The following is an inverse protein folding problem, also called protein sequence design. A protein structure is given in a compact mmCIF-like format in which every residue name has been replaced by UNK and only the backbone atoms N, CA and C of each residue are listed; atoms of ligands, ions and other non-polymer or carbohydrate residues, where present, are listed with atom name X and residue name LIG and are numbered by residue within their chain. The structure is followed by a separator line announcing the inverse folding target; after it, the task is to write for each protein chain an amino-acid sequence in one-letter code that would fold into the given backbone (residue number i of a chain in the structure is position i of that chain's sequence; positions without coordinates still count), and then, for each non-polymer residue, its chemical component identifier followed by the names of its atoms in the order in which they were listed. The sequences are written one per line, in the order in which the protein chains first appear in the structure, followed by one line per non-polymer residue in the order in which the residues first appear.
data_IF_795564905443
#
_entry.id   IF_795564905443
#
_cell.length_a   1.000
_cell.length_b   1.000
_cell.length_c   1.000
_cell.angle_alpha   90.00
_cell.angle_beta   90.00
_cell.angle_gamma   90.00
#
_symmetry.space_group_name_H-M   'P 1'
#
loop_
_entity.id
_entity.type
_entity.pdbx_description
1 polymer ?
#
# COMPACT_ATOMS: atom_id res chain seq x y z
N UNK A 1 43.76 24.69 -25.59
CA UNK A 1 43.46 25.79 -24.42
C UNK A 1 42.15 25.57 -24.53
N UNK A 2 41.68 24.90 -24.04
CA UNK A 2 40.74 25.13 -22.56
C UNK A 2 40.16 26.33 -22.20
N UNK A 3 38.96 26.34 -21.15
CA UNK A 3 39.02 25.57 -20.52
C UNK A 3 37.07 25.75 -20.61
N UNK A 4 36.25 25.11 -19.83
CA UNK A 4 36.21 24.40 -18.46
C UNK A 4 35.60 25.40 -17.72
N UNK A 5 34.02 25.86 -17.23
CA UNK A 5 33.99 25.08 -15.88
C UNK A 5 33.00 26.73 -15.12
N UNK A 6 31.49 26.00 -14.81
CA UNK A 6 31.59 25.69 -13.37
C UNK A 6 30.08 24.86 -12.95
N UNK A 7 29.77 23.48 -12.94
CA UNK A 7 28.88 23.24 -12.07
C UNK A 7 29.33 23.19 -10.61
N UNK A 8 29.42 24.16 -9.63
CA UNK A 8 29.87 24.07 -8.23
C UNK A 8 29.35 22.59 -7.69
N UNK A 9 30.27 21.92 -7.17
CA UNK A 9 30.14 20.80 -6.65
C UNK A 9 29.98 21.28 -4.69
N UNK A 10 29.71 20.50 -4.08
CA UNK A 10 29.97 19.95 -2.94
C UNK A 10 30.31 18.55 -2.75
N UNK A 11 31.46 18.57 -2.36
CA UNK A 11 32.17 17.33 -2.04
C UNK A 11 31.73 17.03 -0.59
N UNK A 12 31.37 15.53 -0.29
CA UNK A 12 31.32 15.23 1.28
C UNK A 12 31.47 13.72 0.14
N UNK A 13 33.31 13.31 0.35
CA UNK A 13 33.77 12.00 0.55
C UNK A 13 33.08 11.02 1.55
N UNK A 14 32.85 10.28 1.82
CA UNK A 14 32.37 9.05 2.33
C UNK A 14 32.67 7.76 1.58
N UNK A 15 32.94 7.24 1.70
CA UNK A 15 33.34 5.88 0.66
C UNK A 15 32.08 5.02 0.75
N UNK A 16 31.57 4.95 -0.36
CA UNK A 16 30.45 4.31 -0.80
C UNK A 16 31.02 2.53 -1.28
N UNK A 17 30.95 2.15 -0.09
CA UNK A 17 30.97 0.91 -0.48
C UNK A 17 29.88 -0.08 -1.54
N UNK A 18 30.69 -0.03 -2.91
CA UNK A 18 29.46 -0.78 -3.72
C UNK A 18 28.87 -1.77 -3.50
N UNK A 19 27.63 -1.57 -2.71
CA UNK A 19 26.44 -2.42 -2.19
C UNK A 19 25.47 -1.79 -3.78
N UNK A 20 25.95 -2.65 -4.95
CA UNK A 20 24.74 -3.32 -6.11
C UNK A 20 23.61 -3.10 -5.28
N UNK A 21 22.59 -3.17 -4.59
CA UNK A 21 21.72 -3.31 -4.78
C UNK A 21 20.61 -3.44 -5.50
N UNK A 22 20.37 -4.34 -6.47
CA UNK A 22 19.52 -4.83 -7.87
C UNK A 22 18.53 -4.40 -7.33
N UNK A 23 17.90 -3.54 -6.50
CA UNK A 23 16.57 -3.11 -6.54
C UNK A 23 15.58 -2.20 -7.67
N UNK A 24 15.45 -2.92 -8.72
CA UNK A 24 14.79 -2.15 -9.64
C UNK A 24 13.80 -1.39 -9.15
N UNK A 25 14.15 0.02 -9.96
CA UNK A 25 12.92 0.53 -9.49
C UNK A 25 11.73 0.02 -9.79
N UNK A 26 10.54 0.45 -8.57
CA UNK A 26 9.24 0.16 -8.44
C UNK A 26 8.62 0.58 -9.66
N UNK A 27 7.98 -0.42 -10.63
CA UNK A 27 7.23 -0.28 -11.48
C UNK A 27 6.34 1.03 -11.27
N UNK A 28 5.45 1.41 -12.36
CA UNK A 28 4.43 2.43 -12.76
C UNK A 28 3.16 2.30 -11.50
N UNK A 29 2.87 2.57 -10.93
CA UNK A 29 1.80 1.97 -9.44
C UNK A 29 2.49 0.88 -8.79
N UNK A 30 3.52 0.74 -8.54
CA UNK A 30 3.39 -0.42 -7.67
C UNK A 30 3.82 0.17 -6.24
N UNK A 31 3.09 -0.62 -5.14
CA UNK A 31 3.50 -0.48 -3.81
C UNK A 31 4.45 -1.30 -2.68
N UNK A 32 5.38 -1.07 -3.28
CA UNK A 32 6.24 -1.99 -2.25
C UNK A 32 5.86 -1.61 -0.56
N UNK A 33 6.28 -3.02 -0.44
CA UNK A 33 6.28 -3.30 1.41
C UNK A 33 6.59 -2.24 1.99
N UNK A 34 5.72 -2.21 3.01
CA UNK A 34 6.31 -0.83 4.33
C UNK A 34 5.65 0.52 3.50
N UNK A 35 5.14 0.40 2.39
CA UNK A 35 4.22 1.85 1.80
C UNK A 35 3.55 1.99 1.54
N UNK A 36 2.36 2.62 1.05
CA UNK A 36 1.28 3.07 0.78
C UNK A 36 0.85 4.09 -0.47
N UNK A 37 0.24 4.12 -1.12
CA UNK A 37 -0.08 4.72 -2.40
C UNK A 37 -1.31 4.99 -2.76
N UNK A 38 -1.81 6.09 -3.43
CA UNK A 38 -2.78 6.69 -4.04
C UNK A 38 -3.06 6.52 -5.69
N UNK A 39 -4.24 6.55 -5.69
CA UNK A 39 -4.59 7.34 -7.19
C UNK A 39 -5.74 7.72 -7.45
N UNK A 40 -5.50 8.72 -8.91
CA UNK A 40 -6.58 9.10 -9.55
C UNK A 40 -6.82 8.57 -11.28
N UNK A 41 -7.89 7.70 -11.27
CA UNK A 41 -7.53 7.35 -12.67
C UNK A 41 -6.72 5.67 -13.05
N UNK A 42 -5.38 5.80 -12.26
CA UNK A 42 -4.64 4.40 -12.65
C UNK A 42 -4.58 3.90 -11.91
N UNK A 43 -4.07 2.53 -12.35
CA UNK A 43 -3.89 1.20 -11.59
C UNK A 43 -3.10 1.16 -10.62
N UNK A 44 -2.84 0.97 -9.53
CA UNK A 44 -2.18 0.63 -8.27
C UNK A 44 -1.66 -0.30 -7.65
N UNK A 45 -0.97 -1.23 -7.25
CA UNK A 45 -0.45 -2.72 -7.37
C UNK A 45 0.45 -3.07 -6.74
N UNK A 46 0.39 -3.81 -5.73
CA UNK A 46 1.30 -4.88 -4.70
C UNK A 46 1.63 -6.53 -4.64
N UNK A 47 2.78 -6.50 -5.29
CA UNK A 47 2.76 -8.30 -5.28
C UNK A 47 3.45 -8.41 -3.71
N UNK A 48 3.93 -9.13 -3.32
CA UNK A 48 4.78 -10.23 -2.46
C UNK A 48 4.36 -11.27 -1.66
N UNK A 49 5.29 -11.16 -0.22
CA UNK A 49 5.08 -12.59 0.40
C UNK A 49 3.76 -12.78 1.40
N UNK A 50 3.65 -14.07 1.79
CA UNK A 50 2.15 -14.65 2.52
C UNK A 50 2.40 -13.75 3.91
N UNK A 51 3.17 -13.45 4.58
CA UNK A 51 2.68 -13.20 5.71
C UNK A 51 2.38 -11.44 5.87
N UNK A 52 2.31 -10.46 4.83
CA UNK A 52 2.04 -9.31 5.01
C UNK A 52 0.57 -8.84 4.58
N UNK A 53 -0.16 -7.96 5.77
CA UNK A 53 -0.97 -7.71 5.31
C UNK A 53 -1.29 -6.36 4.47
N UNK A 54 -2.31 -6.63 3.31
CA UNK A 54 -2.57 -5.97 1.90
C UNK A 54 -4.05 -5.11 2.45
N UNK A 55 -4.46 -4.06 2.15
CA UNK A 55 -5.20 -3.23 2.26
C UNK A 55 -5.60 -2.13 1.45
N UNK A 56 -6.68 -2.63 1.01
CA UNK A 56 -7.47 -1.55 -0.43
C UNK A 56 -8.43 -1.08 0.05
N UNK A 57 -8.82 0.15 -0.49
CA UNK A 57 -9.80 1.02 -0.36
C UNK A 57 -10.41 2.03 -2.26
N UNK A 58 -11.45 1.60 -2.03
CA UNK A 58 -11.92 2.71 -3.16
C UNK A 58 -13.10 3.34 -3.26
N UNK A 59 -13.37 4.34 -3.51
CA UNK A 59 -14.48 5.28 -3.25
C UNK A 59 -15.30 6.03 -4.86
N UNK A 60 -15.76 6.74 -4.67
CA UNK A 60 -16.48 7.48 -5.46
C UNK A 60 -16.68 9.15 -5.17
N UNK A 61 -17.00 9.82 -5.91
CA UNK A 61 -17.37 11.20 -5.47
C UNK A 61 -18.91 11.50 -6.56
N UNK A 62 -19.55 11.11 -5.74
CA UNK A 62 -21.06 11.24 -6.16
C UNK A 62 -21.78 12.51 -6.81
N UNK A 63 -21.21 14.10 -6.69
CA UNK A 63 -21.15 14.89 -8.15
C UNK A 63 -20.27 15.09 -9.01
N UNK A 64 -19.85 14.20 -9.33
CA UNK A 64 -19.42 13.90 -10.97
C UNK A 64 -18.16 14.50 -10.85
N UNK A 65 -17.06 14.18 -10.68
CA UNK A 65 -15.64 14.87 -11.06
C UNK A 65 -14.32 13.99 -10.64
N UNK A 66 -13.73 13.41 -11.86
CA UNK A 66 -12.53 12.71 -11.81
C UNK A 66 -11.24 13.86 -11.07
N UNK A 67 -11.88 14.83 -11.37
CA UNK A 67 -10.52 15.65 -10.57
C UNK A 67 -10.62 15.80 -9.05
N UNK A 68 -11.59 15.06 -7.88
CA UNK A 68 -12.01 15.60 -6.87
C UNK A 68 -11.16 14.91 -5.91
N UNK A 69 -10.14 14.20 -6.81
CA UNK A 69 -9.38 13.48 -5.79
C UNK A 69 -8.99 12.03 -6.06
N UNK A 70 -7.87 11.51 -4.87
CA UNK A 70 -7.86 10.05 -5.33
C UNK A 70 -8.64 9.43 -4.94
N UNK A 71 -9.16 7.80 -5.49
CA UNK A 71 -9.93 7.54 -5.31
C UNK A 71 -9.53 5.59 -5.73
N UNK A 72 -8.66 5.84 -5.24
CA UNK A 72 -8.06 4.34 -5.32
C UNK A 72 -6.83 4.42 -3.83
N UNK A 73 -6.89 3.79 -2.87
CA UNK A 73 -5.86 3.71 -1.75
C UNK A 73 -5.36 1.85 -2.26
N UNK A 74 -4.11 1.68 -1.63
CA UNK A 74 -3.37 0.34 -1.48
C UNK A 74 -2.37 0.75 -0.55
N UNK A 75 -2.09 -0.18 0.52
CA UNK A 75 -1.13 -0.21 1.16
C UNK A 75 -0.75 -1.88 1.30
N UNK A 76 0.79 -1.64 1.05
CA UNK A 76 1.49 -2.72 1.83
C UNK A 76 2.07 -2.94 3.16
N UNK A 77 1.58 -3.45 3.87
CA UNK A 77 2.22 -3.60 5.60
C UNK A 77 2.81 -4.87 5.70
N UNK A 78 3.99 -5.13 5.94
CA UNK A 78 4.40 -6.24 6.84
C UNK A 78 4.74 -6.13 8.24
N UNK A 79 5.25 -6.73 9.45
CA UNK A 79 4.89 -6.92 10.44
C UNK A 79 5.08 -5.27 10.93
N UNK A 80 4.89 -5.28 12.70
CA UNK A 80 4.71 -4.32 13.48
C UNK A 80 5.69 -2.97 12.98
N UNK A 81 6.68 -2.87 12.31
CA UNK A 81 7.62 -2.06 11.67
C UNK A 81 6.89 -1.21 10.81
N UNK A 82 6.35 -1.60 10.17
CA UNK A 82 5.25 -0.75 9.14
C UNK A 82 4.16 -0.21 8.90
N UNK A 83 3.51 0.26 10.74
CA UNK A 83 2.51 0.88 10.71
C UNK A 83 2.54 2.44 10.08
N UNK A 84 3.24 2.82 9.54
CA UNK A 84 3.34 4.03 9.00
C UNK A 84 2.54 4.01 7.34
N UNK A 85 2.46 3.11 7.27
CA UNK A 85 1.80 2.34 5.46
C UNK A 85 0.60 2.64 6.09
N UNK A 86 0.16 1.70 6.73
CA UNK A 86 -1.34 1.58 7.35
C UNK A 86 -2.03 3.38 7.62
N UNK A 87 -1.37 3.75 8.78
CA UNK A 87 -1.38 5.13 8.67
C UNK A 87 -1.85 6.84 8.17
N UNK A 88 -0.50 6.16 6.75
CA UNK A 88 -1.04 6.90 5.81
C UNK A 88 -1.88 6.96 4.61
N UNK A 89 -2.34 5.24 4.48
CA UNK A 89 -3.61 5.07 3.98
C UNK A 89 -4.67 5.64 4.62
N UNK A 90 -4.66 5.48 6.08
CA UNK A 90 -6.06 5.88 6.57
C UNK A 90 -6.01 7.30 6.42
N UNK A 91 -4.85 8.09 6.78
CA UNK A 91 -4.99 9.92 6.24
C UNK A 91 -5.65 10.17 5.39
N UNK A 92 -5.14 9.41 4.16
CA UNK A 92 -5.47 9.47 2.82
C UNK A 92 -6.70 9.43 2.51
N UNK A 93 -7.54 8.19 3.30
CA UNK A 93 -9.26 7.71 2.98
C UNK A 93 -9.68 9.09 3.59
N UNK A 94 -9.05 9.60 5.00
CA UNK A 94 -9.99 10.28 5.62
C UNK A 94 -10.15 12.06 5.13
N UNK A 95 -8.57 12.30 4.09
CA UNK A 95 -8.69 13.50 3.71
C UNK A 95 -9.71 13.63 2.45
N UNK A 96 -9.88 12.42 1.69
CA UNK A 96 -10.68 11.90 0.78
C UNK A 96 -12.32 12.31 0.97
N UNK A 97 -12.47 11.49 2.13
CA UNK A 97 -13.71 11.72 2.25
C UNK A 97 -14.12 12.70 2.90
N UNK A 98 -13.07 13.94 3.69
CA UNK A 98 -13.23 15.30 4.21
C UNK A 98 -13.76 16.27 2.53
N UNK A 99 -13.12 15.65 1.34
CA UNK A 99 -13.33 16.27 -0.37
C UNK A 99 -14.68 15.82 -0.49
N UNK A 100 -15.27 14.73 -0.02
CA UNK A 100 -16.83 14.25 -0.33
C UNK A 100 -17.02 12.96 -0.95
N UNK A 101 -15.59 12.65 -0.75
CA UNK A 101 -15.57 11.22 -1.43
C UNK A 101 -16.50 9.84 -0.34
N UNK A 102 -17.18 9.01 -0.68
CA UNK A 102 -17.71 7.90 -0.67
C UNK A 102 -17.07 6.87 -0.75
N UNK A 103 -16.82 6.29 0.30
CA UNK A 103 -16.16 4.58 0.35
C UNK A 103 -16.96 3.62 -0.23
N UNK A 104 -16.63 2.83 -0.60
CA UNK A 104 -17.40 1.99 -1.67
C UNK A 104 -17.31 0.60 -1.46
N UNK A 105 -15.78 0.42 -1.29
CA UNK A 105 -15.10 -1.05 -1.11
C UNK A 105 -13.96 -1.03 -0.05
N UNK A 106 -13.75 -2.20 0.41
CA UNK A 106 -12.82 -2.02 1.31
C UNK A 106 -12.41 -3.80 1.30
N UNK A 107 -11.06 -3.78 1.06
CA UNK A 107 -10.27 -5.25 1.17
C UNK A 107 -9.27 -5.71 2.17
N UNK A 108 -9.42 -6.61 2.61
CA UNK A 108 -8.03 -6.63 3.47
C UNK A 108 -7.75 -7.79 3.37
N UNK A 109 -6.39 -8.48 2.85
CA UNK A 109 -5.78 -9.41 2.45
C UNK A 109 -4.61 -9.93 3.55
N UNK A 110 -4.88 -10.82 4.47
CA UNK A 110 -4.60 -11.56 5.65
C UNK A 110 -3.62 -13.06 5.05
N UNK A 111 -2.99 -13.29 5.36
CA UNK A 111 -2.24 -14.58 6.20
C UNK A 111 -3.16 -15.35 6.92
N UNK A 112 -3.70 -16.75 6.54
CA UNK A 112 -4.63 -17.26 7.20
C UNK A 112 -3.67 -17.96 8.65
N UNK A 113 -4.79 -18.04 9.53
CA UNK A 113 -4.06 -18.62 10.90
C UNK A 113 -4.13 -19.97 10.04
N UNK A 114 -2.12 -20.58 10.77
CA UNK A 114 -1.69 -22.37 10.70
C UNK A 114 -2.33 -22.84 11.94
N UNK A 115 -3.57 -23.67 12.26
CA UNK A 115 -4.08 -24.79 12.88
C UNK A 115 -2.67 -25.61 13.55
N UNK A 116 -2.30 -25.98 12.54
CA UNK A 116 -0.51 -27.00 12.71
C UNK A 116 0.23 -26.50 13.35
N UNK A 117 0.75 -24.83 13.55
CA UNK A 117 1.63 -24.16 13.88
C UNK A 117 0.94 -22.94 14.36
N UNK A 118 0.28 -22.52 15.35
CA UNK A 118 -0.46 -21.02 15.42
C UNK A 118 0.56 -20.29 15.81
N UNK A 119 0.83 -18.88 15.00
CA UNK A 119 1.86 -17.75 15.07
C UNK A 119 1.27 -16.69 15.69
N UNK A 120 0.83 -16.95 16.82
CA UNK A 120 0.22 -15.41 17.97
C UNK A 120 0.69 -14.54 17.02
N UNK A 121 2.15 -13.50 16.78
CA UNK A 121 2.68 -12.48 16.76
C UNK A 121 1.58 -12.17 15.62
N UNK A 122 1.36 -13.42 14.25
CA UNK A 122 0.93 -12.96 13.30
C UNK A 122 -0.83 -12.55 13.23
N UNK A 123 -1.19 -13.56 14.04
CA UNK A 123 -2.70 -13.47 13.82
C UNK A 123 -3.07 -12.19 14.74
N UNK A 124 -2.47 -11.75 16.13
CA UNK A 124 -2.46 -9.81 16.94
C UNK A 124 -2.33 -9.06 15.63
N UNK A 125 -0.99 -9.45 14.70
CA UNK A 125 -1.07 -8.55 13.63
C UNK A 125 -2.16 -8.37 12.96
N UNK A 126 -2.63 -9.47 12.29
CA UNK A 126 -3.73 -9.42 11.25
C UNK A 126 -4.87 -9.04 12.32
N UNK A 127 -5.42 -9.30 13.29
CA UNK A 127 -6.51 -8.46 14.38
C UNK A 127 -6.04 -7.06 14.42
N UNK A 128 -4.75 -6.51 14.60
CA UNK A 128 -4.78 -4.94 14.68
C UNK A 128 -5.01 -4.10 13.50
N UNK A 129 -4.37 -4.61 12.82
CA UNK A 129 -4.59 -4.13 11.52
C UNK A 129 -6.22 -4.44 11.05
N UNK A 130 -6.99 -5.14 10.52
CA UNK A 130 -8.74 -4.99 10.66
C UNK A 130 -9.14 -4.35 11.53
N UNK A 131 -8.93 -3.81 13.15
CA UNK A 131 -9.95 -3.32 13.56
C UNK A 131 -9.33 -1.87 13.18
N UNK A 132 -7.99 -1.40 13.19
CA UNK A 132 -7.56 -0.38 12.74
C UNK A 132 -8.63 0.04 11.39
N UNK A 133 -8.67 -0.73 10.67
CA UNK A 133 -9.15 -0.08 8.87
C UNK A 133 -10.66 0.38 9.30
N UNK A 134 -11.35 -0.81 10.05
CA UNK A 134 -12.82 -0.61 10.54
C UNK A 134 -13.08 0.56 11.24
N UNK A 135 -12.83 0.75 12.25
CA UNK A 135 -12.65 1.93 12.99
C UNK A 135 -12.22 2.68 11.91
N UNK A 136 -11.20 3.49 11.62
CA UNK A 136 -10.88 4.51 10.83
C UNK A 136 -12.10 4.78 9.30
N UNK A 137 -11.98 3.73 8.51
CA UNK A 137 -13.12 3.91 7.65
C UNK A 137 -14.34 3.69 7.80
N UNK A 138 -14.43 3.34 8.90
CA UNK A 138 -16.32 3.43 9.12
C UNK A 138 -17.05 2.44 8.59
N UNK A 139 -16.48 1.46 8.00
CA UNK A 139 -17.46 0.40 6.94
C UNK A 139 -16.08 -0.45 7.28
N UNK A 140 -17.30 -1.97 7.46
CA UNK A 140 -17.06 -3.44 7.52
C UNK A 140 -16.15 -3.89 6.33
N UNK A 141 -14.84 -4.28 6.68
CA UNK A 141 -14.11 -4.82 5.28
C UNK A 141 -14.51 -6.26 4.99
N UNK A 142 -14.25 -6.67 3.64
CA UNK A 142 -14.06 -7.80 3.22
C UNK A 142 -12.86 -8.31 3.47
N UNK A 143 -12.49 -9.27 4.90
CA UNK A 143 -11.22 -9.90 4.80
C UNK A 143 -11.14 -11.39 4.06
N UNK A 144 -9.70 -10.92 3.38
CA UNK A 144 -9.61 -12.69 2.64
C UNK A 144 -8.37 -13.04 3.28
N UNK A 145 -8.64 -14.63 3.32
CA UNK A 145 -7.46 -15.02 4.21
C UNK A 145 -6.60 -16.18 2.59
N UNK A 146 -5.48 -16.03 3.05
CA UNK A 146 -4.40 -16.89 1.79
C UNK A 146 -3.59 -17.22 3.13
N UNK A 147 -2.35 -18.29 2.24
CA UNK A 147 -1.74 -19.53 2.41
C UNK A 147 -0.45 -19.21 1.77
N UNK A 148 -0.65 -18.42 0.63
CA UNK A 148 0.67 -18.54 -0.19
C UNK A 148 0.44 -17.32 -0.88
N UNK A 149 1.55 -16.90 -1.57
CA UNK A 149 1.60 -15.68 -2.31
C UNK A 149 0.88 -15.08 -3.31
N UNK A 150 0.14 -13.82 -2.74
CA UNK A 150 -0.73 -13.12 -3.52
C UNK A 150 0.12 -11.51 -3.83
N UNK A 151 -0.36 -11.57 -5.40
CA UNK A 151 -0.30 -10.20 -5.87
C UNK A 151 -2.13 -9.35 -5.04
N UNK A 152 -2.35 -8.05 -5.31
CA UNK A 152 -2.85 -7.52 -5.48
C UNK A 152 -3.15 -5.86 -5.95
N UNK A 153 -4.09 -5.60 -6.51
CA UNK A 153 -4.40 -4.58 -7.23
C UNK A 153 -5.89 -4.01 -7.57
N UNK A 154 -5.89 -2.37 -7.35
CA UNK A 154 -7.06 -1.60 -7.92
C UNK A 154 -6.94 -1.29 -9.05
N UNK A 155 -7.51 -1.60 -9.78
CA UNK A 155 -7.16 -1.49 -11.03
C UNK A 155 -8.34 -0.08 -11.56
N UNK A 156 -7.60 0.22 -12.77
CA UNK A 156 -8.26 1.88 -13.69
C UNK A 156 -9.41 1.90 -13.47
N UNK A 157 -10.55 0.96 -13.35
CA UNK A 157 -11.87 0.94 -13.38
C UNK A 157 -12.40 0.71 -12.07
N UNK A 158 -11.55 0.69 -10.88
CA UNK A 158 -11.67 0.60 -9.17
C UNK A 158 -11.94 -0.90 -8.43
N UNK A 159 -11.84 -2.03 -9.79
CA UNK A 159 -12.38 -3.63 -8.92
C UNK A 159 -10.71 -3.28 -8.27
N UNK A 160 -10.85 -4.08 -7.19
CA UNK A 160 -10.06 -4.72 -6.31
C UNK A 160 -9.89 -6.10 -6.82
N UNK A 161 -8.82 -6.60 -7.08
CA UNK A 161 -8.07 -7.75 -7.45
C UNK A 161 -7.04 -8.21 -6.90
N UNK A 162 -7.60 -9.73 -6.73
CA UNK A 162 -6.26 -10.35 -5.67
C UNK A 162 -6.74 -11.99 -5.95
N UNK A 163 -5.03 -11.98 -6.02
CA UNK A 163 -5.24 -13.75 -6.98
C UNK A 163 -3.64 -14.53 -6.40
N UNK A 164 -3.10 -15.68 -6.45
CA UNK A 164 -2.49 -16.13 -6.38
C UNK A 164 -1.00 -15.94 -7.65
N UNK A 165 0.15 -16.02 -6.88
CA UNK A 165 1.45 -15.66 -7.89
C UNK A 165 1.30 -16.70 -8.62
#
# INVERSE_FOLDING_TARGET
MSDQRLCSGNKNDAESVEGYSDEEDPQPGEVCMGKFSTSNGARIFTNGLATCVRVAVTGRYPNGGSNNGDDRFLAHVAESRHKSALQGLIDAVERAKGNGMQVVEVVVLILAADEGSPDAEQDDFNEEVIERVQNAIGMQQKVVEHTENYKMSVEANKRINYVPE
#
